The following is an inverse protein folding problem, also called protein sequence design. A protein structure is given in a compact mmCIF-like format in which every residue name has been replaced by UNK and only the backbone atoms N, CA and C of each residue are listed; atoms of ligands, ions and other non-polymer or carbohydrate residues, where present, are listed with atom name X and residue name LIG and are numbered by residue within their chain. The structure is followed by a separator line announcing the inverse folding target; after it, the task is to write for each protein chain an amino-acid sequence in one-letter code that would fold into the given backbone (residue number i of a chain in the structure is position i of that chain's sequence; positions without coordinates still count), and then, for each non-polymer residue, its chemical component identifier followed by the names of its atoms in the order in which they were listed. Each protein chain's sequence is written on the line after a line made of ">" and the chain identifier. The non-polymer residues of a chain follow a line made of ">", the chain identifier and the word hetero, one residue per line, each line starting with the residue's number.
data_IF_341020723741
#
_entry.id   IF_341020723741
#
_cell.length_a   1.000
_cell.length_b   1.000
_cell.length_c   1.000
_cell.angle_alpha   90.00
_cell.angle_beta   90.00
_cell.angle_gamma   90.00
#
_symmetry.space_group_name_H-M   'P 1'
#
loop_
_entity.id
_entity.type
_entity.pdbx_description
1 polymer ?
#
# COMPACT_ATOMS: atom_id res chain seq x y z
N UNK A 1 4.41 -11.38 6.48
CA UNK A 1 4.53 -10.04 6.97
C UNK A 1 4.52 -9.48 7.89
N UNK A 2 5.72 -8.86 8.92
CA UNK A 2 5.36 -8.41 10.18
C UNK A 2 4.94 -6.64 10.30
N UNK A 3 4.23 -6.22 10.88
CA UNK A 3 3.38 -4.76 11.00
C UNK A 3 4.40 -3.69 10.88
N UNK A 4 5.94 -4.05 11.11
CA UNK A 4 7.45 -3.26 10.99
C UNK A 4 7.31 -3.31 9.60
N UNK A 5 7.51 -4.26 8.59
CA UNK A 5 7.72 -4.48 7.08
C UNK A 5 6.44 -3.48 6.70
N UNK A 6 5.24 -3.85 7.45
CA UNK A 6 3.82 -2.79 6.62
C UNK A 6 4.10 -1.01 6.86
N UNK A 7 4.98 -0.87 8.02
CA UNK A 7 4.96 0.86 8.14
C UNK A 7 5.90 1.03 7.07
N UNK A 8 7.09 0.58 6.50
CA UNK A 8 8.06 0.83 6.39
C UNK A 8 7.69 0.34 4.41
N UNK A 9 6.70 0.10 3.93
CA UNK A 9 5.96 0.14 2.77
C UNK A 9 5.29 0.78 2.72
N UNK A 10 4.48 1.73 3.64
CA UNK A 10 3.55 2.62 3.73
C UNK A 10 4.38 3.71 3.62
N UNK A 11 5.70 4.07 4.36
CA UNK A 11 6.50 5.09 4.27
C UNK A 11 7.38 5.43 3.05
N UNK A 12 8.00 4.37 2.76
CA UNK A 12 8.25 3.98 0.94
C UNK A 12 7.29 4.88 0.27
N UNK A 13 5.69 4.29 0.09
CA UNK A 13 4.92 4.03 -0.36
C UNK A 13 4.73 5.92 -0.45
N UNK A 14 4.91 6.68 0.47
CA UNK A 14 4.45 8.20 0.99
C UNK A 14 5.42 8.70 0.41
N UNK A 15 6.59 8.50 0.34
CA UNK A 15 7.86 9.55 -0.18
C UNK A 15 7.81 8.69 -1.34
N UNK A 16 7.34 8.10 -2.38
CA UNK A 16 7.58 7.77 -3.30
C UNK A 16 6.41 8.04 -4.62
N UNK A 17 6.07 8.78 -5.53
CA UNK A 17 4.61 9.12 -6.20
C UNK A 17 4.28 7.61 -6.83
N UNK A 18 4.17 6.72 -5.96
CA UNK A 18 3.46 5.14 -6.08
C UNK A 18 2.33 5.38 -6.15
N UNK A 19 1.44 5.28 -6.63
CA UNK A 19 -0.46 5.04 -6.20
C UNK A 19 -0.40 3.22 -5.80
N UNK A 20 0.64 2.47 -5.82
CA UNK A 20 0.02 1.28 -5.40
C UNK A 20 1.44 0.24 -5.31
N UNK A 21 1.59 -0.37 -4.29
CA UNK A 21 2.33 -1.27 -4.11
C UNK A 21 2.15 -2.89 -4.44
N UNK A 22 2.12 -3.92 -4.77
CA UNK A 22 1.75 -5.23 -4.48
C UNK A 22 3.67 -5.84 -3.91
N UNK A 23 2.97 -6.49 -3.05
CA UNK A 23 4.33 -7.62 -2.65
C UNK A 23 3.82 -9.34 -2.18
N UNK A 24 5.18 -9.75 -2.83
CA UNK A 24 4.52 -11.37 -2.48
C UNK A 24 5.55 -12.07 -2.06
N UNK A 25 5.46 -12.56 -0.88
CA UNK A 25 6.48 -13.85 -0.08
C UNK A 25 6.15 -14.79 -0.07
N UNK A 26 6.33 -15.83 -0.98
CA UNK A 26 5.77 -17.04 -0.45
C UNK A 26 4.62 -17.49 -1.56
N UNK A 27 3.73 -17.84 -0.74
CA UNK A 27 1.98 -18.18 -0.99
C UNK A 27 0.95 -16.74 -0.46
N UNK A 28 2.05 -16.02 0.29
CA UNK A 28 1.58 -14.37 0.89
C UNK A 28 1.75 -13.71 -0.10
N UNK A 29 0.34 -12.79 -0.57
CA UNK A 29 0.45 -11.34 -1.52
C UNK A 29 0.14 -10.48 -0.52
N UNK A 30 0.73 -9.43 -0.45
CA UNK A 30 -0.18 -8.29 0.02
C UNK A 30 -0.61 -7.18 -0.99
N UNK A 31 -1.39 -6.60 -1.32
CA UNK A 31 -1.56 -4.76 -1.98
C UNK A 31 -1.72 -3.96 -1.31
N UNK A 32 -0.96 -2.81 -1.23
CA UNK A 32 -1.43 -1.36 -0.64
C UNK A 32 -1.45 -0.65 -1.86
N UNK A 33 -2.76 -0.02 -1.68
CA UNK A 33 -2.97 1.25 -3.02
C UNK A 33 -3.33 2.57 -2.20
N UNK A 34 -3.11 3.97 -2.24
CA UNK A 34 -3.79 4.91 -1.40
C UNK A 34 -5.11 5.06 -2.24
N UNK A 35 -5.22 5.49 -0.49
CA UNK A 35 -6.84 5.87 -0.72
C UNK A 35 -7.55 6.60 -1.66
N UNK A 36 -7.76 6.42 -2.80
CA UNK A 36 -8.83 6.87 -3.68
C UNK A 36 -9.54 7.93 -2.95
N UNK A 37 -9.76 9.47 -2.78
CA UNK A 37 -10.81 10.34 -2.18
C UNK A 37 -12.23 9.98 -3.09
N UNK A 38 -12.87 9.25 -2.34
CA UNK A 38 -14.22 8.54 -3.10
C UNK A 38 -15.41 9.99 -2.72
N UNK A 39 -15.38 10.34 -4.07
CA UNK A 39 -16.75 11.29 -4.23
C UNK A 39 -17.64 10.76 -3.92
N UNK A 40 -18.63 10.68 -2.87
CA UNK A 40 -20.06 10.31 -2.98
C UNK A 40 -20.84 11.50 -3.83
N UNK A 41 -20.76 11.35 -5.08
CA UNK A 41 -21.68 12.11 -6.09
C UNK A 41 -23.28 11.34 -5.09
N UNK A 42 -23.80 12.82 -4.64
CA UNK A 42 -25.33 13.06 -4.30
C UNK A 42 -25.98 12.90 -5.74
#
# INVERSE_FOLDING_TARGET
>A
MDIRKIKKLIDLMIESDLQAIEVKEGDQSISLTRPTPVYTTA
#
